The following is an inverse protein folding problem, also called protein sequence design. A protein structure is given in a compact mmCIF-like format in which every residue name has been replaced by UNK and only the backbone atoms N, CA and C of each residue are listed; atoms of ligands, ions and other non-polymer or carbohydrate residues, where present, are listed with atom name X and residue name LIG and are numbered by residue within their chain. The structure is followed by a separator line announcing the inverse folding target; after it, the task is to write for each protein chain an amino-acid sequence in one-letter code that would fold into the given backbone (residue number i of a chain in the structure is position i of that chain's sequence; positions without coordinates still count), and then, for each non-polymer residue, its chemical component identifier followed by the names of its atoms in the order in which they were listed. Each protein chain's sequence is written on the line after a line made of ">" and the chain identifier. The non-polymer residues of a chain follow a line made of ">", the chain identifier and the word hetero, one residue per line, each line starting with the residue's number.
data_IF_563316852592
#
_entry.id   IF_563316852592
#
_cell.length_a   1.000
_cell.length_b   1.000
_cell.length_c   1.000
_cell.angle_alpha   90.00
_cell.angle_beta   90.00
_cell.angle_gamma   90.00
#
_symmetry.space_group_name_H-M   'P 1'
#
loop_
_entity.id
_entity.type
_entity.pdbx_description
1 polymer ?
#
# COMPACT_ATOMS: atom_id res chain seq x y z
N UNK A 1 44.15 2.25 2.77
CA UNK A 1 43.69 3.34 2.61
C UNK A 1 42.01 3.06 2.43
N UNK A 2 41.46 3.34 3.55
CA UNK A 2 39.80 3.36 3.42
C UNK A 2 39.40 4.33 2.43
N UNK A 3 38.89 3.67 1.13
CA UNK A 3 37.93 5.27 0.71
C UNK A 3 36.56 5.19 0.76
N UNK A 4 36.17 6.72 2.15
CA UNK A 4 35.44 6.99 2.75
C UNK A 4 34.38 7.72 1.49
N UNK A 5 33.33 6.82 0.73
CA UNK A 5 32.38 7.14 0.25
C UNK A 5 31.19 7.99 0.93
N UNK A 6 31.08 9.59 0.30
CA UNK A 6 30.53 10.50 0.74
C UNK A 6 29.18 10.43 0.31
N UNK A 7 28.32 9.88 0.78
CA UNK A 7 27.06 10.51 -0.03
C UNK A 7 26.34 11.87 -0.51
N UNK A 8 26.03 11.96 -2.02
CA UNK A 8 25.53 13.20 -1.94
C UNK A 8 24.49 14.13 -1.13
N UNK A 9 24.35 14.90 -0.32
CA UNK A 9 23.24 15.35 0.04
C UNK A 9 22.47 15.96 -0.86
N UNK A 10 21.04 16.25 -0.13
CA UNK A 10 19.54 17.15 -0.77
C UNK A 10 18.83 15.27 -1.95
N UNK A 11 18.45 14.36 -1.10
CA UNK A 11 16.85 13.76 -1.12
C UNK A 11 15.62 14.16 -0.16
N UNK A 12 14.34 14.04 -1.27
CA UNK A 12 13.47 14.44 -0.56
C UNK A 12 12.18 13.79 -1.38
N UNK A 13 11.08 13.83 -0.16
CA UNK A 13 9.82 13.02 -1.22
C UNK A 13 10.08 11.75 -0.78
N UNK A 14 8.43 10.78 -0.71
CA UNK A 14 8.21 10.17 -1.34
C UNK A 14 6.71 8.92 -0.22
N UNK A 15 6.08 9.14 0.81
CA UNK A 15 5.78 8.17 1.34
C UNK A 15 4.54 7.01 1.83
N UNK A 16 3.23 7.87 1.42
CA UNK A 16 1.68 7.75 2.60
C UNK A 16 1.14 6.70 2.82
N UNK A 17 1.84 5.44 2.34
CA UNK A 17 0.79 4.18 2.59
C UNK A 17 0.86 3.45 4.07
N UNK A 18 1.95 3.60 4.57
CA UNK A 18 1.99 3.35 5.91
C UNK A 18 1.69 4.56 6.77
N UNK A 19 2.07 5.72 6.57
CA UNK A 19 0.97 6.89 7.05
C UNK A 19 -0.51 6.70 7.12
N UNK A 20 -0.92 6.77 6.29
CA UNK A 20 -2.49 6.45 6.16
C UNK A 20 -3.20 5.42 6.75
N UNK A 21 -2.40 4.15 6.94
CA UNK A 21 -2.96 2.81 7.72
C UNK A 21 -2.56 2.83 8.69
N UNK A 22 -1.18 3.66 9.68
CA UNK A 22 -0.71 4.03 10.66
C UNK A 22 -1.40 5.10 11.69
N UNK A 23 -2.38 6.05 10.72
CA UNK A 23 -2.88 7.25 10.72
C UNK A 23 -4.14 6.70 10.96
N UNK A 24 -4.98 5.94 10.49
CA UNK A 24 -5.96 5.42 10.72
C UNK A 24 -6.01 4.80 12.04
N UNK A 25 -5.06 3.98 12.15
CA UNK A 25 -5.05 2.69 13.12
C UNK A 25 -4.65 3.81 14.38
N UNK A 26 -3.44 4.85 14.04
CA UNK A 26 -3.33 5.30 15.21
C UNK A 26 -4.04 6.50 15.97
N UNK A 27 -4.83 7.43 15.41
CA UNK A 27 -5.56 8.59 15.73
C UNK A 27 -6.80 7.59 16.26
N UNK A 28 -7.20 6.25 15.64
CA UNK A 28 -8.26 5.40 16.30
C UNK A 28 -7.97 5.22 17.76
N UNK A 29 -6.73 4.20 17.96
CA UNK A 29 -6.38 4.13 19.34
C UNK A 29 -6.31 5.58 19.99
N UNK A 30 -5.81 6.35 19.69
CA UNK A 30 -5.29 7.73 20.60
C UNK A 30 -7.30 8.13 21.27
N UNK A 31 -8.22 8.14 19.99
CA UNK A 31 -9.56 9.23 20.48
C UNK A 31 -9.98 7.58 21.54
N UNK A 32 -9.99 6.78 21.08
CA UNK A 32 -10.44 5.36 21.91
C UNK A 32 -9.99 5.95 23.36
N UNK A 33 -8.47 6.22 23.62
CA UNK A 33 -8.65 5.98 24.79
C UNK A 33 -8.58 7.15 25.49
N UNK A 34 -9.27 8.72 24.98
CA UNK A 34 -9.98 10.37 25.53
C UNK A 34 -11.43 10.45 24.70
N UNK A 35 -12.19 10.28 25.91
CA UNK A 35 -13.51 10.41 25.99
C UNK A 35 -14.15 11.27 26.03
N UNK A 36 -12.94 12.79 26.49
CA UNK A 36 -13.65 13.90 26.30
C UNK A 36 -12.55 14.87 25.19
N UNK A 37 -12.57 14.54 24.31
CA UNK A 37 -12.41 15.69 23.04
C UNK A 37 -13.54 15.46 22.45
N UNK A 38 -14.33 16.87 22.64
CA UNK A 38 -15.60 17.68 22.24
C UNK A 38 -14.83 19.06 21.58
N UNK A 39 -14.25 18.54 20.39
CA UNK A 39 -13.74 19.82 19.23
C UNK A 39 -13.81 18.79 17.84
N UNK A 40 -14.13 19.72 16.87
CA UNK A 40 -14.58 19.62 15.40
C UNK A 40 -15.86 19.15 15.66
N UNK A 41 -16.84 19.72 15.31
CA UNK A 41 -18.54 19.26 15.02
C UNK A 41 -18.48 20.27 13.68
N UNK A 42 -18.81 19.70 13.07
CA UNK A 42 -19.90 20.31 11.64
C UNK A 42 -18.61 20.64 10.08
N UNK A 43 -18.93 19.55 9.26
CA UNK A 43 -18.82 19.57 8.00
C UNK A 43 -20.27 18.77 7.18
N UNK A 44 -20.97 19.44 6.61
CA UNK A 44 -21.90 19.02 5.72
C UNK A 44 -21.56 18.02 4.20
N UNK A 45 -20.88 17.02 4.35
CA UNK A 45 -20.30 16.03 3.11
C UNK A 45 -20.36 15.19 3.07
N UNK A 46 -20.93 14.09 2.41
CA UNK A 46 -20.97 12.31 2.19
C UNK A 46 -20.40 11.72 3.43
N UNK A 47 -20.70 11.28 4.83
CA UNK A 47 -19.75 10.71 5.76
C UNK A 47 -19.51 9.30 5.32
N UNK A 48 -18.35 9.28 5.44
CA UNK A 48 -17.76 7.32 5.02
C UNK A 48 -18.41 6.82 5.90
N UNK A 49 -18.98 5.91 5.48
CA UNK A 49 -19.49 4.57 6.46
C UNK A 49 -19.06 4.61 7.62
N UNK A 50 -19.81 4.56 9.11
CA UNK A 50 -19.15 3.98 10.39
C UNK A 50 -18.92 2.83 10.35
N UNK A 51 -19.69 2.22 9.56
CA UNK A 51 -19.66 1.13 8.78
C UNK A 51 -18.76 0.05 8.12
N UNK A 52 -18.25 0.76 7.55
CA UNK A 52 -17.35 0.54 6.51
C UNK A 52 -16.24 1.53 5.89
N UNK A 53 -15.10 1.19 6.19
CA UNK A 53 -14.13 2.19 4.90
C UNK A 53 -13.39 1.74 3.80
N UNK A 54 -13.43 2.09 2.73
CA UNK A 54 -13.19 1.19 1.42
C UNK A 54 -12.24 2.28 0.87
N UNK A 55 -11.03 2.09 0.59
CA UNK A 55 -10.19 3.04 -0.32
C UNK A 55 -8.88 2.66 -1.05
N UNK A 56 -9.14 2.68 -2.56
CA UNK A 56 -7.74 2.04 -3.38
C UNK A 56 -6.33 2.89 -2.61
N UNK A 57 -5.57 2.03 -2.81
CA UNK A 57 -4.33 2.93 -2.34
C UNK A 57 -3.16 2.05 -2.99
N UNK A 58 -2.58 3.05 -3.78
CA UNK A 58 -0.97 3.01 -5.02
C UNK A 58 -0.36 3.68 -4.43
N UNK A 59 1.16 2.72 -4.44
CA UNK A 59 2.26 3.09 -4.07
C UNK A 59 3.20 2.91 -5.08
N UNK A 60 3.36 4.58 -5.76
CA UNK A 60 4.33 5.11 -6.97
C UNK A 60 5.07 5.21 -6.34
N UNK A 61 6.18 4.88 -7.94
CA UNK A 61 7.62 5.50 -7.54
C UNK A 61 8.58 6.31 -7.45
N UNK A 62 7.57 7.22 -8.04
CA UNK A 62 8.25 8.58 -7.71
C UNK A 62 9.60 8.89 -8.82
N UNK A 63 9.85 10.69 -8.70
CA UNK A 63 11.14 10.70 -9.37
C UNK A 63 12.56 11.18 -8.71
N UNK A 64 11.90 10.57 -7.48
CA UNK A 64 13.34 11.28 -6.99
C UNK A 64 14.56 9.98 -6.62
N UNK A 65 14.63 9.02 -7.60
CA UNK A 65 15.67 7.58 -7.40
C UNK A 65 16.00 7.91 -8.81
N UNK A 66 16.89 8.17 -9.40
CA UNK A 66 17.58 8.66 -10.43
C UNK A 66 17.98 7.48 -11.43
N UNK A 67 17.08 6.08 -11.60
CA UNK A 67 17.00 4.97 -11.66
C UNK A 67 15.93 4.55 -12.32
N UNK A 68 15.07 5.54 -12.09
CA UNK A 68 13.62 4.80 -13.13
C UNK A 68 13.52 5.88 -14.30
N UNK A 69 12.80 5.29 -15.57
CA UNK A 69 12.38 5.57 -16.94
C UNK A 69 11.27 6.07 -16.42
N UNK A 70 10.73 5.67 -15.65
CA UNK A 70 8.78 5.79 -15.74
C UNK A 70 8.43 5.91 -14.03
N UNK A 71 8.78 7.55 -13.55
CA UNK A 71 8.03 8.34 -12.33
C UNK A 71 6.64 7.97 -11.93
N UNK A 72 6.20 7.48 -12.67
CA UNK A 72 4.64 8.12 -12.90
C UNK A 72 3.55 6.18 -12.53
N UNK A 73 4.94 5.29 -12.38
CA UNK A 73 3.86 3.77 -12.32
C UNK A 73 3.29 3.58 -10.96
N UNK A 74 2.59 3.08 -10.60
CA UNK A 74 2.00 2.33 -9.48
C UNK A 74 2.26 0.80 -9.44
N UNK A 75 4.01 0.33 -8.21
CA UNK A 75 4.02 -0.61 -7.84
C UNK A 75 3.44 -1.21 -7.09
N UNK A 76 2.34 -0.77 -5.90
CA UNK A 76 1.19 -1.49 -5.67
C UNK A 76 0.51 -0.84 -5.44
N UNK A 77 -0.80 -1.63 -6.03
CA UNK A 77 -2.26 -1.39 -6.07
C UNK A 77 -2.91 -1.93 -4.65
N UNK A 78 -3.64 -2.00 -3.82
CA UNK A 78 -3.98 -2.71 -2.74
C UNK A 78 -5.47 -1.95 -2.37
N UNK A 79 -6.55 -2.40 -2.76
CA UNK A 79 -7.97 -2.13 -1.92
C UNK A 79 -8.03 -2.47 -0.59
N UNK A 80 -8.27 -1.51 0.38
CA UNK A 80 -8.41 -1.12 2.16
C UNK A 80 -9.89 -1.54 1.98
N UNK A 81 -10.15 -2.11 2.86
CA UNK A 81 -11.33 -2.56 3.16
C UNK A 81 -11.48 -2.78 4.75
N UNK A 82 -11.78 -1.85 5.65
CA UNK A 82 -11.95 -1.77 7.02
C UNK A 82 -13.41 -1.95 7.57
N UNK A 83 -13.19 -3.27 8.52
CA UNK A 83 -14.54 -3.56 9.14
C UNK A 83 -14.58 -2.90 10.99
N UNK A 84 -14.61 -1.67 11.03
CA UNK A 84 -14.37 -1.62 12.45
C UNK A 84 -15.36 -2.77 13.45
N UNK A 85 -16.48 -3.12 13.04
CA UNK A 85 -17.37 -4.18 13.58
C UNK A 85 -16.30 -5.36 14.12
N UNK A 86 -15.39 -5.68 13.35
CA UNK A 86 -15.07 -6.98 13.82
C UNK A 86 -13.83 -6.75 14.08
N UNK A 87 -13.26 -5.58 13.64
CA UNK A 87 -11.71 -5.25 13.72
C UNK A 87 -10.50 -5.61 12.93
N UNK A 88 -11.06 -5.66 11.31
CA UNK A 88 -10.82 -6.31 10.49
C UNK A 88 -10.16 -5.37 9.13
N UNK A 89 -8.79 -5.33 8.70
CA UNK A 89 -8.68 -4.98 7.51
C UNK A 89 -8.40 -5.65 6.93
N UNK A 90 -9.44 -5.92 5.49
CA UNK A 90 -8.62 -6.68 4.07
C UNK A 90 -7.64 -5.86 3.47
N UNK A 91 -6.76 -6.23 3.03
CA UNK A 91 -5.66 -5.68 1.95
C UNK A 91 -5.99 -6.92 0.77
N UNK A 92 -6.64 -5.94 -0.41
CA UNK A 92 -6.40 -6.83 -1.55
C UNK A 92 -5.26 -6.29 -2.34
N UNK A 93 -4.58 -6.85 -2.69
CA UNK A 93 -3.49 -6.67 -3.60
C UNK A 93 -3.73 -7.43 -5.47
N UNK A 94 -4.03 -5.88 -5.73
CA UNK A 94 -3.94 -6.14 -7.55
C UNK A 94 -2.50 -6.21 -7.96
N UNK A 95 -2.16 -7.40 -9.22
CA UNK A 95 -0.89 -7.24 -9.70
C UNK A 95 -0.71 -6.26 -10.59
N UNK A 96 0.17 -5.99 -10.23
CA UNK A 96 0.98 -4.23 -11.31
C UNK A 96 0.68 -4.58 -12.75
N UNK A 97 0.78 -5.67 -13.61
CA UNK A 97 1.44 -6.34 -14.25
C UNK A 97 -0.20 -6.58 -15.27
N UNK A 98 -0.75 -6.85 -13.87
CA UNK A 98 -2.53 -7.29 -14.75
C UNK A 98 -2.31 -6.45 -16.17
N UNK A 99 -3.16 -6.65 -17.05
CA UNK A 99 -3.53 -6.22 -18.17
C UNK A 99 -4.66 -5.80 -18.48
N UNK A 100 -5.56 -4.39 -18.32
CA UNK A 100 -6.32 -3.91 -17.91
C UNK A 100 -6.70 -2.95 -19.52
N UNK A 101 -8.33 -3.30 -19.49
CA UNK A 101 -8.96 -2.23 -20.49
C UNK A 101 -9.31 -0.94 -19.90
N UNK A 102 -9.52 0.49 -19.63
CA UNK A 102 -9.98 1.13 -19.01
C UNK A 102 -10.08 2.48 -19.96
N UNK A 103 -11.63 2.69 -19.98
CA UNK A 103 -12.11 3.45 -21.65
C UNK A 103 -11.48 2.63 -22.98
N UNK A 104 -11.05 3.12 -23.75
CA UNK A 104 -10.46 2.57 -24.88
C UNK A 104 -8.94 2.38 -25.03
N UNK A 105 -8.02 2.39 -23.64
CA UNK A 105 -6.71 2.00 -23.50
C UNK A 105 -6.85 0.79 -22.68
N UNK A 106 -5.53 0.02 -23.41
CA UNK A 106 -5.34 -1.61 -23.04
C UNK A 106 -3.78 -1.15 -22.62
N UNK A 107 -3.48 -1.42 -22.16
CA UNK A 107 -2.32 -0.91 -20.59
C UNK A 107 -1.66 -1.98 -19.22
N UNK A 108 -0.79 -1.95 -18.67
CA UNK A 108 -0.51 -2.40 -17.73
C UNK A 108 -0.98 -1.87 -16.32
N UNK A 109 -1.76 -2.76 -15.35
CA UNK A 109 -2.13 -1.61 -14.21
C UNK A 109 -1.41 -0.96 -13.53
N UNK A 110 -0.19 -0.85 -13.34
CA UNK A 110 0.71 -0.21 -13.08
C UNK A 110 1.05 1.57 -13.26
N UNK A 111 0.28 1.63 -14.56
CA UNK A 111 1.06 2.62 -15.81
C UNK A 111 -0.03 3.22 -15.27
N UNK A 112 -1.56 3.13 -14.83
CA UNK A 112 -2.69 3.59 -14.26
C UNK A 112 -2.63 5.18 -13.86
N UNK A 113 -1.01 5.62 -13.06
CA UNK A 113 -1.27 7.15 -13.09
C UNK A 113 -0.67 7.91 -13.96
N UNK A 114 0.48 6.87 -14.74
CA UNK A 114 1.31 7.83 -15.52
C UNK A 114 -0.15 8.11 -16.85
N UNK A 115 -0.89 7.26 -17.10
CA UNK A 115 -2.14 7.38 -17.86
C UNK A 115 -2.77 8.30 -17.31
N UNK A 116 -3.32 8.79 -16.65
CA UNK A 116 -4.00 9.72 -16.14
C UNK A 116 -5.50 8.84 -15.77
N UNK A 117 -5.43 7.43 -15.86
CA UNK A 117 -6.70 6.78 -15.93
C UNK A 117 -7.37 6.04 -14.10
N UNK A 118 -6.88 6.52 -13.37
CA UNK A 118 -6.97 6.89 -12.59
C UNK A 118 -9.29 6.52 -12.21
N UNK A 119 -9.70 7.16 -12.39
CA UNK A 119 -11.38 7.24 -12.87
C UNK A 119 -11.58 6.45 -13.50
N UNK A 120 -11.58 5.93 -14.27
CA UNK A 120 -11.76 4.47 -14.83
C UNK A 120 -11.54 3.43 -14.22
N UNK A 121 -10.16 3.24 -13.73
CA UNK A 121 -9.87 1.79 -12.54
C UNK A 121 -11.05 2.11 -11.92
N UNK A 122 -11.59 3.33 -11.13
CA UNK A 122 -12.29 3.17 -9.66
C UNK A 122 -13.40 2.82 -10.40
N UNK A 123 -14.02 2.81 -11.54
CA UNK A 123 -15.68 2.66 -12.05
C UNK A 123 -14.96 0.93 -12.18
N UNK A 124 -14.21 0.54 -12.46
CA UNK A 124 -14.17 -0.84 -12.80
C UNK A 124 -14.10 -2.06 -11.52
N UNK A 125 -12.87 -1.12 -10.61
CA UNK A 125 -12.55 -1.89 -9.62
C UNK A 125 -13.75 -2.69 -8.08
N UNK A 126 -15.02 -2.33 -8.50
CA UNK A 126 -16.01 -3.16 -7.81
C UNK A 126 -16.24 -4.58 -8.69
N UNK A 127 -16.05 -4.74 -10.10
CA UNK A 127 -15.99 -5.93 -10.72
C UNK A 127 -14.92 -6.60 -10.87
N UNK A 128 -13.87 -5.77 -10.43
CA UNK A 128 -12.12 -6.94 -10.17
C UNK A 128 -12.34 -7.60 -8.86
N UNK A 129 -13.41 -6.55 -7.49
CA UNK A 129 -12.85 -7.13 -6.26
C UNK A 129 -13.99 -7.43 -5.25
N UNK A 130 -15.40 -6.55 -5.92
CA UNK A 130 -16.55 -6.72 -5.17
C UNK A 130 -16.46 -5.83 -4.21
N UNK A 131 -15.65 -4.48 -3.87
CA UNK A 131 -15.67 -3.65 -3.00
C UNK A 131 -15.51 -2.40 -3.45
N UNK A 132 -16.91 -2.08 -3.61
CA UNK A 132 -17.09 -0.35 -4.13
C UNK A 132 -16.28 0.32 -3.42
N UNK A 133 -15.60 1.69 -3.64
CA UNK A 133 -14.52 2.22 -3.17
C UNK A 133 -15.03 3.87 -4.26
N UNK A 134 -15.24 5.06 -4.06
CA UNK A 134 -14.78 5.82 -4.79
C UNK A 134 -13.66 6.77 -3.82
N UNK A 135 -13.08 6.54 -2.32
CA UNK A 135 -11.78 6.70 -2.05
C UNK A 135 -10.45 6.52 -2.72
N UNK A 136 -9.45 7.27 -2.77
CA UNK A 136 -8.34 6.80 -3.54
C UNK A 136 -7.23 7.52 -2.41
N UNK A 137 -6.05 6.86 -2.37
CA UNK A 137 -5.38 7.84 -1.62
C UNK A 137 -3.93 6.99 -2.35
N UNK A 138 -3.36 8.31 -3.24
CA UNK A 138 -1.81 8.04 -4.08
C UNK A 138 -0.54 8.17 -3.26
N UNK A 139 0.34 7.36 -2.99
CA UNK A 139 1.31 6.95 -2.21
C UNK A 139 2.70 7.07 -3.12
N UNK A 140 3.80 7.27 -2.08
CA UNK A 140 5.27 7.28 -2.83
C UNK A 140 6.16 6.61 -1.46
N UNK A 141 7.11 6.24 -2.12
CA UNK A 141 8.10 4.88 -1.24
C UNK A 141 9.15 5.68 -0.21
N UNK A 142 10.12 6.36 -0.49
CA UNK A 142 10.90 7.38 0.38
C UNK A 142 10.33 7.95 1.63
N UNK A 143 9.61 8.30 1.25
CA UNK A 143 8.71 7.76 3.38
C UNK A 143 8.31 6.96 3.67
N UNK A 144 7.95 5.99 3.14
CA UNK A 144 7.81 4.61 3.99
C UNK A 144 8.64 4.64 4.93
N UNK A 145 10.15 5.33 4.56
CA UNK A 145 11.53 5.48 4.92
C UNK A 145 11.18 6.29 6.25
N UNK A 146 10.41 7.42 5.97
CA UNK A 146 10.09 8.05 7.31
C UNK A 146 9.31 7.84 8.13
N UNK A 147 8.07 7.02 8.10
CA UNK A 147 7.21 6.24 8.96
C UNK A 147 8.04 5.10 9.64
N UNK A 148 9.15 4.33 8.94
CA UNK A 148 10.07 3.49 9.59
C UNK A 148 10.72 4.03 10.56
N UNK A 149 11.46 5.41 10.33
CA UNK A 149 12.46 5.59 10.98
C UNK A 149 11.29 6.71 12.39
N UNK A 150 10.36 7.52 11.83
CA UNK A 150 9.75 7.46 13.09
C UNK A 150 8.87 7.09 14.05
N UNK A 151 8.77 5.61 13.49
CA UNK A 151 8.70 4.42 14.48
C UNK A 151 9.86 3.58 15.41
N UNK A 152 11.03 4.45 14.90
CA UNK A 152 12.45 3.98 15.67
C UNK A 152 12.71 2.77 14.96
N UNK A 153 12.96 2.38 14.11
CA UNK A 153 12.48 1.35 12.68
C UNK A 153 11.70 -0.03 13.76
N UNK A 154 11.56 -1.02 12.23
CA UNK A 154 10.69 -1.66 12.28
C UNK A 154 11.08 -3.64 12.62
N UNK A 155 10.57 -4.40 13.41
CA UNK A 155 11.20 -5.79 13.58
C UNK A 155 10.23 -6.36 12.89
N UNK A 156 10.87 -7.13 11.92
CA UNK A 156 10.37 -8.26 10.74
C UNK A 156 11.90 -9.65 10.40
N UNK A 157 10.39 -10.44 10.72
CA UNK A 157 11.17 -11.96 10.31
C UNK A 157 11.00 -12.25 8.69
N UNK A 158 12.57 -12.35 8.36
CA UNK A 158 12.70 -13.19 7.03
C UNK A 158 12.81 -14.43 6.85
N UNK A 159 11.61 -15.40 6.24
CA UNK A 159 11.60 -16.96 5.93
C UNK A 159 12.97 -17.24 5.31
N UNK A 160 13.59 -16.25 4.21
CA UNK A 160 14.57 -16.86 3.69
C UNK A 160 15.28 -15.14 3.27
N UNK A 161 17.10 -15.20 3.19
CA UNK A 161 17.73 -14.19 2.74
C UNK A 161 17.03 -13.51 1.30
N UNK A 162 17.16 -11.69 2.12
CA UNK A 162 16.61 -10.95 0.62
C UNK A 162 18.20 -10.44 0.01
N UNK A 163 17.79 -10.63 -0.78
CA UNK A 163 19.44 -10.54 -1.87
C UNK A 163 18.69 -9.50 -2.96
N UNK A 164 20.50 -8.34 -3.60
CA UNK A 164 20.21 -7.30 -4.52
C UNK A 164 21.38 -7.95 -5.68
N UNK A 165 20.65 -8.86 -6.66
CA UNK A 165 21.31 -9.13 -7.49
C UNK A 165 22.63 -8.40 -8.14
N UNK A 166 22.40 -7.00 -7.81
CA UNK A 166 23.30 -5.99 -8.66
C UNK A 166 24.26 -5.07 -7.72
N UNK A 167 23.58 -5.18 -6.55
CA UNK A 167 24.37 -4.43 -5.77
C UNK A 167 25.06 -5.45 -4.72
N UNK A 168 24.27 -6.43 -4.76
CA UNK A 168 25.08 -7.52 -3.79
C UNK A 168 24.76 -7.28 -2.02
N UNK A 169 23.92 -6.33 -1.94
CA UNK A 169 23.27 -5.90 -0.65
C UNK A 169 22.10 -6.78 0.38
N UNK A 170 22.13 -7.40 0.74
CA UNK A 170 21.65 -8.90 1.46
C UNK A 170 21.10 -8.43 2.97
N UNK A 171 19.51 -8.61 3.28
CA UNK A 171 19.16 -8.57 4.39
C UNK A 171 19.07 -10.12 5.10
N UNK A 172 19.96 -10.60 5.75
CA UNK A 172 19.94 -12.17 6.08
C UNK A 172 18.76 -12.74 6.59
N UNK A 173 18.48 -13.80 6.45
CA UNK A 173 16.70 -14.70 6.86
C UNK A 173 16.89 -14.60 8.64
N UNK A 174 16.16 -14.55 8.99
CA UNK A 174 15.70 -14.68 10.49
C UNK A 174 15.24 -13.43 11.12
N UNK A 175 15.34 -12.46 12.31
CA UNK A 175 14.54 -11.52 12.88
C UNK A 175 15.51 -10.49 12.19
N UNK A 176 15.33 -9.40 11.95
CA UNK A 176 15.53 -8.25 11.47
C UNK A 176 15.15 -7.06 12.26
N UNK A 177 15.74 -5.96 12.44
CA UNK A 177 15.46 -4.74 12.77
C UNK A 177 15.87 -4.01 11.58
N UNK A 178 14.50 -3.10 10.60
CA UNK A 178 14.81 -2.96 9.28
C UNK A 178 14.64 -1.08 9.58
N UNK A 179 15.79 -0.28 9.46
CA UNK A 179 15.31 1.09 9.63
C UNK A 179 14.76 1.38 7.77
N UNK A 180 14.38 2.46 7.89
CA UNK A 180 13.57 3.26 6.76
C UNK A 180 14.39 2.54 5.18
N UNK A 181 15.55 2.80 5.34
CA UNK A 181 16.57 2.78 3.93
C UNK A 181 16.19 1.18 3.78
N UNK A 182 16.44 0.56 4.78
CA UNK A 182 16.25 -1.20 4.43
C UNK A 182 14.49 -1.50 4.27
N UNK A 183 13.92 -0.48 4.63
CA UNK A 183 12.31 -0.89 4.40
C UNK A 183 12.10 -0.32 2.97
N UNK A 184 12.43 0.80 2.05
CA UNK A 184 12.60 1.18 0.65
C UNK A 184 13.18 -0.01 -0.42
N UNK A 185 14.14 -0.73 0.32
CA UNK A 185 15.23 -1.40 -0.40
C UNK A 185 14.18 -2.74 -0.49
N UNK A 186 13.45 -3.74 0.52
CA UNK A 186 13.07 -4.70 0.77
C UNK A 186 11.44 -4.73 0.06
N UNK A 187 10.82 -3.31 0.01
CA UNK A 187 9.90 -3.22 -0.32
C UNK A 187 9.73 -3.25 -1.94
N UNK A 188 10.76 -3.22 -2.38
CA UNK A 188 11.24 -2.79 -4.05
C UNK A 188 12.31 -4.39 -4.61
N UNK A 189 12.64 -5.60 -3.39
CA UNK A 189 13.16 -6.41 -4.12
C UNK A 189 12.02 -7.51 -4.30
N UNK A 190 12.43 -7.74 -5.92
CA UNK A 190 11.97 -9.02 -6.55
C UNK A 190 12.59 -10.37 -7.27
N UNK A 191 14.28 -9.90 -6.32
CA UNK A 191 14.98 -11.45 -6.50
C UNK A 191 14.75 -12.51 -5.75
N UNK A 192 13.44 -12.94 -6.51
CA UNK A 192 13.29 -14.42 -6.05
C UNK A 192 12.90 -15.19 -7.24
N UNK A 193 12.28 -16.30 -6.82
CA UNK A 193 11.38 -17.01 -8.15
C UNK A 193 10.28 -16.68 -8.22
N UNK A 194 9.50 -16.00 -7.12
CA UNK A 194 8.26 -15.55 -7.10
C UNK A 194 8.15 -13.94 -7.61
N UNK A 195 9.45 -13.65 -8.06
CA UNK A 195 9.13 -11.92 -8.94
C UNK A 195 8.44 -11.04 -8.06
N UNK A 196 7.91 -10.41 -8.82
CA UNK A 196 6.56 -9.74 -8.48
C UNK A 196 5.73 -9.60 -6.92
N UNK A 197 5.47 -10.99 -7.20
CA UNK A 197 4.69 -11.49 -5.93
C UNK A 197 5.40 -11.82 -4.77
N UNK A 198 6.70 -11.89 -4.98
CA UNK A 198 7.64 -11.93 -3.62
C UNK A 198 7.61 -10.37 -3.17
N UNK A 199 8.03 -9.43 -3.97
CA UNK A 199 7.88 -7.83 -3.79
C UNK A 199 6.38 -7.95 -3.02
N UNK A 200 5.16 -8.31 -3.34
CA UNK A 200 3.88 -8.02 -2.72
C UNK A 200 3.55 -8.58 -1.23
N UNK A 201 4.27 -9.91 -0.68
CA UNK A 201 4.40 -10.23 0.20
C UNK A 201 5.35 -9.50 0.94
N UNK A 202 6.40 -9.08 0.91
CA UNK A 202 7.49 -8.04 1.07
C UNK A 202 6.86 -7.18 1.51
N UNK A 203 6.32 -6.61 0.90
CA UNK A 203 5.28 -4.95 0.97
C UNK A 203 4.62 -5.52 2.66
N UNK A 204 3.53 -6.22 2.28
CA UNK A 204 2.49 -7.13 3.45
C UNK A 204 2.85 -7.58 4.48
N UNK A 205 4.07 -8.21 4.88
CA UNK A 205 4.61 -8.13 5.98
C UNK A 205 5.59 -6.90 6.15
N UNK A 206 6.34 -5.99 5.96
CA UNK A 206 6.39 -4.36 6.48
C UNK A 206 4.67 -3.98 6.69
N UNK A 207 3.68 -3.88 6.26
CA UNK A 207 2.53 -3.35 6.40
C UNK A 207 2.25 -3.62 7.94
N UNK A 208 2.31 -5.28 8.59
CA UNK A 208 1.91 -6.23 9.76
C UNK A 208 2.97 -5.56 10.67
N UNK A 209 4.34 -5.84 10.40
CA UNK A 209 5.16 -4.71 11.38
C UNK A 209 5.78 -3.54 11.65
N UNK A 210 5.18 -2.62 10.47
CA UNK A 210 4.72 -1.04 10.53
C UNK A 210 3.05 -1.35 12.14
N UNK A 211 2.71 -1.75 11.83
CA UNK A 211 1.23 -1.84 12.29
C UNK A 211 1.29 -2.49 13.75
N UNK A 212 2.33 -3.61 13.65
CA UNK A 212 3.10 -4.08 15.10
C UNK A 212 3.47 -3.33 16.22
N UNK A 213 4.58 -2.80 15.42
CA UNK A 213 5.57 -1.62 16.08
C UNK A 213 4.22 -0.26 16.62
N UNK A 214 3.68 0.05 15.93
CA UNK A 214 2.78 1.27 15.91
C UNK A 214 2.19 0.83 17.78
N UNK A 215 1.64 0.00 17.17
CA UNK A 215 0.40 -0.95 18.27
C UNK A 215 1.03 -0.84 20.01
N UNK A 216 2.56 -1.37 19.95
CA UNK A 216 3.64 -1.47 20.87
C UNK A 216 3.83 0.16 21.59
N UNK A 217 3.30 1.26 20.91
CA UNK A 217 3.90 2.50 21.38
C UNK A 217 2.64 2.73 22.36
N UNK A 218 3.08 3.70 23.36
CA UNK A 218 2.33 4.57 24.62
C UNK A 218 1.63 5.45 23.87
N UNK A 219 0.16 5.39 24.62
CA UNK A 219 -0.40 6.87 23.95
C UNK A 219 -0.05 8.15 23.52
N UNK A 220 1.22 8.51 24.64
CA UNK A 220 1.66 9.72 24.27
C UNK A 220 2.83 9.88 22.66
N UNK A 221 3.75 8.54 22.56
CA UNK A 221 4.79 7.97 21.21
C UNK A 221 3.25 8.05 20.39
N UNK A 222 2.21 7.59 20.48
CA UNK A 222 1.20 7.66 18.84
C UNK A 222 0.74 9.19 19.06
N UNK A 223 0.32 9.90 19.88
CA UNK A 223 0.40 11.30 20.00
C UNK A 223 1.21 11.78 19.07
N UNK A 224 2.73 11.72 19.48
CA UNK A 224 3.94 12.44 18.54
C UNK A 224 3.78 12.15 17.84
N UNK A 225 4.30 10.49 17.05
CA UNK A 225 4.27 10.24 15.62
C UNK A 225 3.05 10.90 15.01
N UNK A 226 1.58 10.39 15.34
CA UNK A 226 0.54 11.12 14.58
C UNK A 226 1.06 12.89 13.94
N UNK A 227 1.41 13.51 15.28
CA UNK A 227 1.99 14.94 15.31
C UNK A 227 2.76 15.37 13.93
N UNK A 228 3.57 14.16 14.03
CA UNK A 228 5.15 14.24 13.42
C UNK A 228 4.44 13.58 11.60
N UNK A 229 4.09 13.02 11.77
CA UNK A 229 2.91 12.71 10.02
C UNK A 229 1.99 13.54 9.61
N UNK A 230 1.42 14.65 10.08
CA UNK A 230 0.37 15.55 9.94
C UNK A 230 1.03 16.12 8.26
N UNK A 231 2.23 16.42 8.42
CA UNK A 231 2.62 17.47 7.13
C UNK A 231 2.81 16.38 5.95
N UNK A 232 3.10 15.41 6.85
CA UNK A 232 3.08 13.99 5.01
C UNK A 232 1.55 14.05 4.46
N UNK A 233 0.56 13.73 5.46
CA UNK A 233 -0.91 14.20 4.58
C UNK A 233 -1.29 14.85 4.04
N UNK A 234 -1.08 16.28 4.55
CA UNK A 234 -1.36 17.36 3.43
C UNK A 234 -0.08 17.31 2.12
N UNK A 235 0.42 16.25 1.76
CA UNK A 235 1.42 16.27 0.61
C UNK A 235 0.76 14.87 -0.29
N UNK A 236 -0.61 14.08 0.69
CA UNK A 236 -1.27 13.14 -0.66
C UNK A 236 -1.64 13.86 -1.55
N UNK A 237 -1.93 12.73 -2.34
CA UNK A 237 -2.97 12.94 -3.75
C UNK A 237 -3.84 12.08 -3.34
N UNK A 238 -5.22 12.65 -3.31
CA UNK A 238 -6.13 11.76 -2.49
C UNK A 238 -7.48 12.42 -2.11
N UNK A 239 -8.57 12.14 -2.61
CA UNK A 239 -9.92 12.68 -2.10
C UNK A 239 -10.69 12.08 -0.84
N UNK A 240 -10.03 12.29 -0.26
CA UNK A 240 -10.23 11.39 1.34
C UNK A 240 -10.19 12.81 2.27
N UNK A 241 -11.29 13.18 2.83
CA UNK A 241 -10.37 14.63 4.11
C UNK A 241 -10.55 13.94 5.39
N UNK A 242 -9.06 13.90 5.88
CA UNK A 242 -9.04 13.15 6.71
C UNK A 242 -9.62 13.48 8.35
N UNK A 243 -10.19 14.54 8.12
CA UNK A 243 -11.42 15.10 9.30
C UNK A 243 -12.75 13.83 9.14
N UNK A 244 -13.41 13.52 8.00
CA UNK A 244 -14.34 12.55 7.84
C UNK A 244 -13.96 11.11 8.69
N UNK A 245 -13.13 11.09 8.85
CA UNK A 245 -12.45 9.78 9.21
C UNK A 245 -12.30 9.91 10.55
N UNK A 246 -12.39 11.01 11.33
CA UNK A 246 -12.31 11.27 12.72
C UNK A 246 -12.85 10.29 13.74
N UNK A 247 -14.63 9.99 13.67
CA UNK A 247 -15.29 9.67 14.07
C UNK A 247 -15.05 7.87 14.26
N UNK A 248 -14.76 7.57 12.28
CA UNK A 248 -14.69 6.19 12.71
C UNK A 248 -13.48 5.62 12.89
N UNK A 249 -12.73 6.55 13.30
CA UNK A 249 -11.31 6.37 14.52
C UNK A 249 -11.81 5.94 15.13
N UNK A 250 -12.89 6.79 16.47
CA UNK A 250 -12.35 7.12 17.73
C UNK A 250 -13.66 5.20 18.27
N UNK A 251 -13.77 4.20 17.17
CA UNK A 251 -13.88 3.17 17.09
C UNK A 251 -13.14 1.96 16.76
N UNK A 252 -11.53 2.23 16.83
CA UNK A 252 -10.51 1.17 16.34
C UNK A 252 -10.56 0.53 17.66
N UNK A 253 -11.21 -0.77 17.95
CA UNK A 253 -10.46 -1.97 18.81
C UNK A 253 -9.37 -2.17 18.19
N UNK A 254 -8.89 -3.96 18.27
CA UNK A 254 -7.42 -4.34 17.98
C UNK A 254 -7.58 -5.18 16.67
N UNK A 255 -7.08 -4.06 15.80
CA UNK A 255 -7.00 -4.61 13.96
C UNK A 255 -6.57 -5.29 13.91
N UNK A 256 -6.80 -6.41 13.06
CA UNK A 256 -6.21 -7.92 12.39
C UNK A 256 -5.98 -7.28 10.68
N UNK A 257 -4.89 -7.62 9.98
CA UNK A 257 -4.39 -7.59 8.82
C UNK A 257 -5.24 -8.70 7.74
N UNK A 258 -6.22 -9.05 6.94
CA UNK A 258 -6.10 -10.01 6.65
C UNK A 258 -5.78 -9.95 5.64
N UNK A 259 -4.75 -10.55 4.63
CA UNK A 259 -4.14 -10.35 3.11
C UNK A 259 -4.89 -11.07 2.34
N UNK A 260 -4.86 -11.22 0.89
CA UNK A 260 -5.42 -11.34 -0.31
C UNK A 260 -4.86 -10.86 -1.45
N UNK A 261 -4.13 -11.96 -2.01
CA UNK A 261 -3.05 -11.56 -3.46
C UNK A 261 -3.76 -13.06 -4.04
N UNK A 262 -3.81 -12.21 -5.19
CA UNK A 262 -4.02 -13.51 -6.92
C UNK A 262 -2.83 -13.59 -7.39
N UNK A 263 -2.25 -14.38 -6.80
CA UNK A 263 -1.01 -15.10 -7.38
C UNK A 263 -0.57 -16.26 -8.31
N UNK A 264 -0.11 -16.69 -9.27
CA UNK A 264 -0.16 -18.06 -10.17
C UNK A 264 -0.82 -19.14 -9.46
N UNK A 265 -0.65 -18.98 -7.89
CA UNK A 265 -0.89 -20.26 -7.30
C UNK A 265 -2.31 -20.03 -6.95
N UNK A 266 -3.02 -19.55 -7.02
CA UNK A 266 -4.85 -19.42 -7.19
C UNK A 266 -5.19 -19.96 -8.82
N UNK A 267 -4.25 -20.10 -9.22
CA UNK A 267 -4.82 -20.51 -11.15
C UNK A 267 -5.55 -19.43 -11.88
N UNK A 268 -5.89 -18.36 -11.34
CA UNK A 268 -7.07 -17.54 -11.82
C UNK A 268 -6.08 -16.58 -12.88
N UNK A 269 -4.83 -15.96 -12.93
CA UNK A 269 -4.14 -15.28 -13.77
C UNK A 269 -3.60 -16.04 -14.73
N UNK A 270 -2.92 -15.96 -15.86
CA UNK A 270 -2.41 -16.27 -16.66
C UNK A 270 -1.06 -15.39 -17.19
N UNK A 271 0.11 -15.90 -17.75
CA UNK A 271 1.00 -15.01 -18.25
C UNK A 271 0.78 -15.04 -19.25
N UNK A 272 0.77 -13.24 -20.08
CA UNK A 272 1.09 -13.66 -21.80
C UNK A 272 1.57 -12.42 -22.36
N UNK A 273 2.21 -12.11 -23.61
CA UNK A 273 2.78 -11.38 -24.31
C UNK A 273 1.86 -10.16 -24.78
N UNK A 274 1.78 -8.70 -24.98
CA UNK A 274 1.40 -7.93 -25.57
C UNK A 274 2.11 -7.21 -26.38
N UNK A 275 1.58 -6.60 -27.76
CA UNK A 275 2.76 -5.63 -28.30
C UNK A 275 2.90 -4.47 -27.57
N UNK A 276 4.12 -3.97 -26.87
CA UNK A 276 4.06 -2.11 -26.21
C UNK A 276 5.36 -1.70 -26.99
N UNK A 277 4.36 -0.72 -28.44
CA UNK A 277 5.69 0.04 -29.05
C UNK A 277 5.61 -0.88 -30.34
N UNK A 278 7.56 -0.44 -29.83
CA UNK A 278 8.03 -1.93 -30.64
C UNK A 278 8.79 -2.99 -30.09
N UNK A 279 8.03 -3.15 -28.94
CA UNK A 279 8.64 -3.98 -28.02
C UNK A 279 7.62 -5.49 -27.63
N UNK A 280 8.10 -6.21 -27.26
CA UNK A 280 7.14 -6.93 -26.50
C UNK A 280 6.87 -7.08 -24.75
N UNK A 281 5.75 -6.92 -24.21
CA UNK A 281 5.65 -6.87 -22.41
C UNK A 281 5.46 -7.93 -22.04
N UNK A 282 5.63 -8.70 -21.63
CA UNK A 282 5.10 -9.63 -20.45
C UNK A 282 3.75 -8.76 -19.62
N UNK A 283 2.98 -9.61 -19.30
CA UNK A 283 1.55 -9.46 -19.21
C UNK A 283 0.94 -10.38 -18.17
N UNK A 284 0.12 -10.23 -17.06
CA UNK A 284 -0.90 -10.56 -16.16
C UNK A 284 -2.47 -10.51 -17.34
N UNK A 285 -2.92 -11.98 -17.32
CA UNK A 285 -4.57 -12.13 -17.86
C UNK A 285 -5.42 -13.22 -16.79
N UNK A 286 -6.88 -12.25 -16.55
CA UNK A 286 -7.81 -13.05 -16.10
C UNK A 286 -8.01 -14.28 -17.22
N UNK A 287 -7.90 -15.65 -16.60
CA UNK A 287 -7.91 -17.11 -17.28
C UNK A 287 -9.72 -17.31 -18.36
N UNK A 288 -10.44 -16.69 -17.95
CA UNK A 288 -11.20 -16.14 -18.50
C UNK A 288 -11.33 -14.87 -19.70
N UNK A 289 -10.57 -14.32 -19.83
CA UNK A 289 -9.92 -13.49 -20.93
C UNK A 289 -9.57 -12.23 -20.10
N UNK A 290 -9.33 -10.89 -20.73
CA UNK A 290 -8.86 -9.65 -20.83
C UNK A 290 -10.17 -9.25 -20.33
N UNK A 291 -10.19 -8.27 -19.29
CA UNK A 291 -11.62 -7.43 -18.70
C UNK A 291 -12.53 -8.54 -18.20
N UNK A 292 -12.50 -9.74 -18.13
CA UNK A 292 -13.51 -10.97 -17.39
C UNK A 292 -13.08 -11.12 -15.88
N UNK A 293 -13.31 -10.47 -15.02
CA UNK A 293 -12.63 -10.52 -13.42
C UNK A 293 -13.78 -11.50 -12.48
N UNK A 294 -14.30 -12.11 -13.29
CA UNK A 294 -15.37 -12.86 -12.20
C UNK A 294 -14.92 -14.03 -11.38
N UNK A 295 -13.85 -14.95 -11.89
CA UNK A 295 -12.57 -15.50 -10.78
C UNK A 295 -11.81 -14.89 -9.90
N UNK A 296 -11.35 -13.61 -10.43
CA UNK A 296 -10.79 -12.64 -9.45
C UNK A 296 -11.93 -12.23 -8.14
N UNK A 297 -13.26 -12.00 -8.62
CA UNK A 297 -14.32 -11.15 -7.84
C UNK A 297 -14.66 -12.08 -7.12
N UNK A 298 -14.92 -13.64 -7.45
CA UNK A 298 -15.31 -14.95 -6.62
C UNK A 298 -13.99 -15.08 -5.59
N UNK A 299 -13.18 -14.97 -5.48
CA UNK A 299 -11.88 -15.25 -4.70
C UNK A 299 -12.13 -14.29 -3.90
N UNK A 300 -11.79 -13.39 -4.24
CA UNK A 300 -11.79 -12.13 -2.59
C UNK A 300 -12.82 -11.91 -1.98
N UNK A 301 -14.22 -12.34 -2.94
CA UNK A 301 -15.18 -12.14 -2.37
C UNK A 301 -15.29 -13.67 -1.05
N UNK A 302 -14.68 -14.25 -1.24
CA UNK A 302 -14.82 -16.16 -0.33
C UNK A 302 -13.41 -15.56 0.19
N UNK A 303 -12.23 -14.84 0.75
CA UNK A 303 -11.59 -14.40 1.75
C UNK A 303 -11.60 -13.08 2.35
N UNK A 304 -12.83 -12.09 2.18
CA UNK A 304 -13.14 -10.70 2.74
C UNK A 304 -13.71 -11.48 3.89
N UNK A 305 -12.97 -11.13 5.05
CA UNK A 305 -13.86 -10.90 6.45
C UNK A 305 -14.81 -9.82 6.28
N UNK A 306 -15.82 -10.41 6.92
CA UNK A 306 -18.10 -9.71 6.64
C UNK A 306 -17.85 -9.61 8.16
#
# INVERSE_FOLDING_TARGET
>A
MTKNITMPSNVKTIAKVFIVAAVLVGFGFLMSYQREISVFANSDDNPISEERISFLLLGQTGRAIGWSNAPDLADSIIVVDYRPQIGVVNLVSLPRDLFVTLGSDSFKLNEVLHRGKLPELMEVLPQMTGIKTDKYVVVNIDTLKTVVDELGGIDLTLPEKAVDAVSGYTIPAGDNHINGDQAIWLSRNRYSPEGDFFREKNQQEMMRAILKKFKGLSTMEKTAFLFKMTPELGKLDTNIDFKELLPTMRKFGGVRLNNIVIDFKTGILQSSQVPYGADIAYVLLPRLGQGNYDEMRAHIESKIEK
#
